data_IF_523179270294
#
_entry.id   IF_523179270294
#
_cell.length_a   1.000
_cell.length_b   1.000
_cell.length_c   1.000
_cell.angle_alpha   90.00
_cell.angle_beta   90.00
_cell.angle_gamma   90.00
#
_symmetry.space_group_name_H-M   'P 1'
#
loop_
_entity.id
_entity.type
_entity.pdbx_description
1 polymer ?
#
# COMPACT_ATOMS: atom_id res chain seq x y z
N UNK A 1 -0.96 -12.59 11.30
CA UNK A 1 -2.50 -12.86 10.98
C UNK A 1 -3.34 -14.30 11.48
N UNK A 2 -3.97 -13.68 12.97
CA UNK A 2 -4.52 -15.03 13.33
C UNK A 2 -5.62 -15.91 12.00
N UNK A 3 -5.93 -15.23 11.58
CA UNK A 3 -6.89 -15.87 10.37
C UNK A 3 -6.15 -16.24 9.44
N UNK A 4 -4.77 -15.91 8.35
CA UNK A 4 -4.31 -16.29 7.53
C UNK A 4 -3.32 -16.84 7.24
N UNK A 5 -3.08 -16.70 9.15
CA UNK A 5 -1.31 -17.05 8.84
C UNK A 5 0.23 -16.40 8.37
N UNK A 6 -0.74 -15.53 7.65
CA UNK A 6 0.61 -14.66 7.17
C UNK A 6 0.67 -13.30 7.56
N UNK A 7 1.88 -12.27 7.60
CA UNK A 7 2.10 -10.90 8.28
C UNK A 7 1.11 -10.15 7.84
N UNK A 8 0.74 -9.45 8.89
CA UNK A 8 -0.23 -8.41 8.83
C UNK A 8 -0.30 -7.31 7.74
N UNK A 9 -1.20 -7.75 7.15
CA UNK A 9 -1.57 -6.12 5.62
C UNK A 9 -2.79 -5.83 6.16
N UNK A 10 -2.58 -4.42 5.95
CA UNK A 10 -4.06 -3.31 6.63
C UNK A 10 -3.98 -3.69 7.83
N UNK A 11 -3.40 -3.62 8.99
CA UNK A 11 -3.00 -3.76 10.27
C UNK A 11 -4.89 -3.41 11.12
N UNK A 12 -6.04 -4.05 11.41
CA UNK A 12 -6.63 -4.06 11.91
C UNK A 12 -6.90 -4.54 13.73
N UNK A 13 -7.55 -4.10 14.22
CA UNK A 13 -7.64 -3.90 15.71
C UNK A 13 -8.74 -3.81 15.77
N UNK A 14 -9.23 -4.66 16.93
CA UNK A 14 -10.88 -5.40 17.27
C UNK A 14 -11.23 -3.62 18.21
N UNK A 15 -11.36 -3.18 18.64
CA UNK A 15 -11.66 -2.28 19.99
C UNK A 15 -11.85 -2.80 21.17
N UNK A 16 -12.59 -4.05 21.30
CA UNK A 16 -13.22 -4.42 22.59
C UNK A 16 -12.00 -5.51 22.98
N UNK A 17 -10.93 -6.40 21.98
CA UNK A 17 -9.95 -7.58 22.58
C UNK A 17 -8.33 -6.80 22.38
N UNK A 18 -8.48 -5.69 21.67
CA UNK A 18 -7.24 -4.93 21.46
C UNK A 18 -6.24 -5.96 20.35
N UNK A 19 -7.06 -7.24 19.87
CA UNK A 19 -6.44 -8.40 19.07
C UNK A 19 -5.91 -7.53 17.42
N UNK A 20 -5.23 -8.44 16.74
CA UNK A 20 -4.67 -7.83 15.81
C UNK A 20 -5.12 -8.74 14.45
N UNK A 21 -5.65 -8.18 13.30
CA UNK A 21 -5.26 -9.30 12.04
C UNK A 21 -6.09 -8.48 10.97
N UNK A 22 -5.75 -8.61 9.76
CA UNK A 22 -5.55 -8.26 8.31
C UNK A 22 -7.24 -7.50 8.21
N UNK A 23 -7.44 -6.48 7.33
CA UNK A 23 -8.77 -6.34 7.18
C UNK A 23 -10.18 -7.16 6.73
N UNK A 24 -8.97 -7.27 5.86
CA UNK A 24 -10.14 -8.47 4.83
C UNK A 24 -10.23 -9.73 5.17
N UNK A 25 -9.13 -10.27 6.36
CA UNK A 25 -9.71 -11.71 6.70
C UNK A 25 -10.64 -11.12 7.74
N UNK A 26 -10.61 -9.76 8.89
CA UNK A 26 -11.58 -9.90 10.03
C UNK A 26 -12.83 -9.45 9.04
N UNK A 27 -12.91 -8.78 8.34
CA UNK A 27 -14.36 -8.01 7.39
C UNK A 27 -14.82 -9.99 7.32
N UNK A 28 -13.97 -10.69 6.44
CA UNK A 28 -14.84 -11.91 6.19
C UNK A 28 -14.92 -12.84 7.57
N UNK A 29 -14.53 -13.11 8.30
CA UNK A 29 -14.93 -13.70 10.10
C UNK A 29 -15.95 -13.20 10.16
N UNK A 30 -15.61 -11.37 10.25
CA UNK A 30 -17.40 -10.82 11.22
C UNK A 30 -18.68 -11.20 10.12
N UNK A 31 -18.68 -11.43 8.72
CA UNK A 31 -19.80 -11.87 8.24
C UNK A 31 -20.56 -13.35 8.69
N UNK A 32 -19.77 -14.05 9.46
CA UNK A 32 -20.04 -15.21 10.15
C UNK A 32 -20.38 -15.41 11.36
N UNK A 33 -19.63 -14.55 12.58
CA UNK A 33 -19.30 -14.17 13.55
C UNK A 33 -19.19 -13.10 13.75
N UNK A 34 -19.61 -12.43 14.71
CA UNK A 34 -20.07 -11.15 15.93
C UNK A 34 -18.38 -11.60 17.18
N UNK A 35 -17.57 -12.34 16.74
CA UNK A 35 -16.57 -12.87 17.98
C UNK A 35 -15.23 -12.94 17.89
N UNK A 36 -14.47 -12.26 18.35
CA UNK A 36 -13.08 -12.05 18.01
C UNK A 36 -12.28 -14.01 17.68
N UNK A 37 -11.82 -14.07 16.73
CA UNK A 37 -11.04 -15.34 16.67
C UNK A 37 -10.03 -16.01 17.41
N UNK A 38 -9.78 -14.82 18.16
CA UNK A 38 -8.52 -15.76 19.64
C UNK A 38 -9.49 -15.83 20.38
N UNK A 39 -10.09 -15.09 20.87
CA UNK A 39 -10.42 -14.95 22.62
C UNK A 39 -12.45 -14.83 22.64
N UNK A 40 -12.85 -14.84 21.29
CA UNK A 40 -13.87 -15.09 21.80
C UNK A 40 -14.88 -14.08 21.68
N UNK A 41 -14.43 -12.80 22.71
CA UNK A 41 -14.96 -11.78 22.63
C UNK A 41 -16.18 -10.84 21.83
N UNK A 42 -17.46 -10.46 21.83
CA UNK A 42 -17.98 -9.69 21.25
C UNK A 42 -17.36 -8.60 20.63
N UNK A 43 -17.62 -8.61 19.16
CA UNK A 43 -16.89 -7.23 18.61
C UNK A 43 -18.40 -6.80 18.44
N UNK A 44 -18.05 -5.36 18.73
CA UNK A 44 -19.10 -4.15 18.88
C UNK A 44 -19.45 -3.56 17.62
N UNK A 45 -19.33 -2.26 17.05
CA UNK A 45 -20.01 -1.57 16.10
C UNK A 45 -18.89 -1.54 15.30
N UNK A 46 -17.94 -1.19 15.76
CA UNK A 46 -16.65 -1.22 14.21
C UNK A 46 -15.11 -1.69 14.46
N UNK A 47 -14.78 -2.15 13.28
CA UNK A 47 -13.10 -2.43 13.71
C UNK A 47 -12.55 -1.14 13.13
N UNK A 48 -11.30 -0.65 13.78
CA UNK A 48 -10.09 0.50 13.70
C UNK A 48 -9.15 0.06 12.14
N UNK A 49 -8.69 0.27 11.05
CA UNK A 49 -8.11 -0.11 10.25
C UNK A 49 -7.62 0.90 9.54
N UNK A 50 -6.45 0.56 8.55
CA UNK A 50 -5.07 1.70 7.75
C UNK A 50 -4.74 2.67 9.53
N UNK A 51 -4.00 1.90 10.14
CA UNK A 51 -3.38 2.77 11.66
C UNK A 51 -1.99 3.53 10.21
N UNK A 52 -2.03 4.96 10.25
CA UNK A 52 -0.67 5.19 9.51
C UNK A 52 -0.57 6.19 10.91
N UNK A 53 -1.28 6.84 11.96
CA UNK A 53 -0.54 7.98 12.76
C UNK A 53 -1.73 7.65 13.95
N UNK A 54 -1.22 8.35 14.77
CA UNK A 54 -1.75 8.30 16.42
C UNK A 54 -3.35 8.86 16.14
N UNK A 55 -3.33 9.27 15.37
CA UNK A 55 -5.28 9.45 15.08
C UNK A 55 -5.64 9.85 13.41
N UNK A 56 -4.73 8.91 12.94
CA UNK A 56 -5.00 8.48 11.37
C UNK A 56 -5.23 7.31 11.06
N UNK A 57 -6.58 7.09 11.13
CA UNK A 57 -7.39 5.62 11.12
C UNK A 57 -8.59 5.81 10.75
N UNK A 58 -8.90 4.17 10.42
CA UNK A 58 -9.96 4.41 9.61
C UNK A 58 -11.00 3.62 10.28
N UNK A 59 -12.40 3.59 10.83
CA UNK A 59 -13.47 3.11 11.92
C UNK A 59 -14.05 2.50 10.30
N UNK A 60 -14.29 1.42 10.53
CA UNK A 60 -15.25 0.67 9.20
C UNK A 60 -16.22 -0.26 10.20
N UNK A 61 -17.35 0.44 10.48
CA UNK A 61 -18.92 -0.15 11.07
C UNK A 61 -19.68 -1.20 10.24
N UNK A 62 -19.54 -2.58 11.02
CA UNK A 62 -20.04 -3.47 10.78
C UNK A 62 -21.85 -3.49 10.58
N UNK A 63 -22.02 -4.01 9.49
CA UNK A 63 -23.53 -4.02 9.33
C UNK A 63 -24.15 -5.13 10.50
N UNK A 64 -25.05 -5.25 10.86
CA UNK A 64 -26.19 -6.13 11.43
C UNK A 64 -26.43 -7.42 10.83
N UNK A 65 -25.53 -8.47 11.53
CA UNK A 65 -25.91 -9.86 10.87
C UNK A 65 -27.47 -9.78 10.32
N UNK A 66 -26.98 -10.42 9.37
CA UNK A 66 -28.20 -10.85 8.37
C UNK A 66 -29.33 -11.95 9.90
N UNK A 67 -29.71 -12.04 10.56
CA UNK A 67 -30.55 -12.73 11.35
C UNK A 67 -31.14 -14.48 10.67
N UNK A 68 -29.84 -15.00 10.83
CA UNK A 68 -30.62 -16.63 9.76
C UNK A 68 -31.32 -17.15 11.26
N UNK A 69 -32.50 -17.14 11.08
CA UNK A 69 -33.74 -17.54 11.75
C UNK A 69 -33.53 -18.79 11.60
N UNK A 70 -33.23 -19.79 13.13
CA UNK A 70 -33.08 -20.92 13.25
C UNK A 70 -34.50 -21.70 12.81
N UNK A 71 -35.78 -21.33 12.25
CA UNK A 71 -36.65 -22.45 11.63
C UNK A 71 -36.61 -21.84 9.88
N UNK A 72 -35.29 -22.30 9.69
CA UNK A 72 -35.18 -22.67 8.08
C UNK A 72 -34.60 -24.35 8.03
N UNK A 73 -35.20 -25.17 8.68
CA UNK A 73 -35.33 -26.31 8.30
C UNK A 73 -35.99 -26.78 7.50
N UNK A 74 -36.07 -26.51 6.43
CA UNK A 74 -37.00 -27.16 5.03
C UNK A 74 -36.34 -28.22 4.45
N UNK A 75 -37.68 -29.20 4.27
CA UNK A 75 -36.98 -30.60 3.52
C UNK A 75 -36.22 -30.78 2.25
N UNK A 76 -35.10 -31.55 2.01
CA UNK A 76 -34.59 -31.49 0.83
C UNK A 76 -35.69 -32.22 -0.39
N UNK A 77 -36.32 -31.59 -0.98
CA UNK A 77 -36.85 -31.39 -2.32
C UNK A 77 -36.68 -31.12 -3.37
N UNK A 78 -35.58 -32.27 -4.36
CA UNK A 78 -35.21 -31.74 -5.48
C UNK A 78 -36.48 -31.53 -6.20
N UNK A 79 -36.31 -30.52 -6.98
CA UNK A 79 -36.60 -30.62 -8.39
C UNK A 79 -36.94 -28.57 -9.15
N UNK A 80 -35.73 -28.35 -10.13
CA UNK A 80 -36.57 -27.20 -10.72
C UNK A 80 -35.85 -25.98 -10.93
N UNK A 81 -35.18 -25.66 -11.53
CA UNK A 81 -34.42 -24.38 -12.13
C UNK A 81 -33.31 -23.34 -11.35
N UNK A 82 -32.42 -23.65 -11.21
CA UNK A 82 -31.17 -23.22 -10.81
C UNK A 82 -30.19 -22.25 -12.16
N UNK A 83 -31.19 -20.96 -12.52
CA UNK A 83 -30.10 -19.98 -13.13
C UNK A 83 -30.27 -18.77 -12.57
N UNK A 84 -29.49 -18.17 -12.02
CA UNK A 84 -29.43 -16.60 -11.63
C UNK A 84 -29.28 -15.91 -10.42
N UNK A 85 -28.82 -17.24 -9.60
CA UNK A 85 -28.91 -16.73 -7.87
C UNK A 85 -27.62 -17.49 -7.33
N UNK A 86 -26.85 -16.79 -7.14
CA UNK A 86 -25.43 -16.73 -6.21
C UNK A 86 -24.26 -16.25 -6.54
N UNK A 87 -24.00 -14.97 -7.35
CA UNK A 87 -22.52 -14.93 -7.86
C UNK A 87 -21.46 -14.02 -6.80
N UNK A 88 -22.08 -13.80 -5.29
CA UNK A 88 -21.55 -12.83 -4.32
C UNK A 88 -20.38 -13.37 -3.77
N UNK A 89 -20.64 -14.81 -3.63
CA UNK A 89 -19.23 -15.37 -2.99
C UNK A 89 -18.00 -15.45 -4.02
N UNK A 90 -18.23 -15.31 -5.24
CA UNK A 90 -17.15 -15.36 -6.18
C UNK A 90 -15.77 -14.70 -6.21
N UNK A 91 -16.18 -13.07 -5.24
CA UNK A 91 -15.53 -11.66 -5.04
C UNK A 91 -14.52 -12.63 -3.87
N UNK A 92 -15.10 -13.47 -3.13
CA UNK A 92 -14.59 -13.36 -1.68
C UNK A 92 -13.44 -14.58 -1.79
N UNK A 93 -13.87 -15.69 -2.64
CA UNK A 93 -12.32 -16.68 -2.74
C UNK A 93 -11.40 -16.21 -3.52
N UNK A 94 -11.35 -15.51 -4.58
CA UNK A 94 -10.44 -14.45 -5.50
C UNK A 94 -9.89 -13.68 -4.66
N UNK A 95 -10.32 -12.86 -3.40
CA UNK A 95 -9.29 -12.00 -2.87
C UNK A 95 -8.55 -12.55 -2.29
N UNK A 96 -8.87 -13.93 -1.49
CA UNK A 96 -7.32 -14.57 -0.97
C UNK A 96 -6.90 -15.91 -1.61
N UNK A 97 -7.25 -15.97 -2.96
CA UNK A 97 -6.67 -16.23 -3.93
C UNK A 97 -5.53 -15.33 -4.79
N UNK A 98 -5.76 -14.16 -4.94
CA UNK A 98 -5.45 -13.02 -5.48
C UNK A 98 -4.14 -13.12 -4.82
N UNK A 99 -4.24 -12.63 -3.21
CA UNK A 99 -2.83 -12.35 -2.69
C UNK A 99 -2.20 -13.87 -2.45
N UNK A 100 -2.45 -14.87 -2.35
CA UNK A 100 -1.59 -16.36 -2.59
C UNK A 100 -0.39 -16.44 -3.92
N UNK A 101 -1.81 -15.95 -4.94
CA UNK A 101 -0.83 -15.73 -6.35
C UNK A 101 -0.08 -14.89 -6.58
N UNK A 102 -0.23 -13.32 -5.94
CA UNK A 102 1.11 -12.35 -6.22
C UNK A 102 2.08 -12.91 -5.64
N UNK A 103 1.82 -13.06 -4.29
CA UNK A 103 2.92 -13.88 -3.53
C UNK A 103 3.91 -14.67 -4.26
N UNK A 104 3.08 -16.22 -4.30
CA UNK A 104 3.81 -16.98 -5.37
C UNK A 104 4.54 -16.83 -6.30
N UNK A 105 4.18 -15.42 -7.46
CA UNK A 105 4.59 -14.67 -8.37
C UNK A 105 5.97 -14.09 -8.12
N UNK A 106 5.70 -13.16 -7.03
CA UNK A 106 6.99 -12.66 -6.51
C UNK A 106 7.79 -13.58 -5.97
N UNK A 107 7.75 -14.51 -4.99
CA UNK A 107 8.49 -15.98 -5.49
C UNK A 107 9.65 -16.33 -6.55
N UNK A 108 8.24 -16.59 -7.43
CA UNK A 108 9.11 -17.26 -8.61
C UNK A 108 9.83 -16.02 -9.12
N UNK A 109 9.31 -14.58 -9.30
CA UNK A 109 10.79 -13.51 -10.03
C UNK A 109 11.96 -13.69 -9.08
N UNK A 110 11.52 -13.90 -7.35
CA UNK A 110 13.18 -13.73 -6.72
C UNK A 110 13.97 -14.88 -7.28
N UNK A 111 13.69 -16.30 -7.32
CA UNK A 111 14.24 -17.77 -7.76
C UNK A 111 14.53 -17.40 -8.91
N UNK A 112 14.00 -16.70 -10.14
CA UNK A 112 14.65 -16.93 -11.45
C UNK A 112 15.69 -15.69 -10.76
N UNK A 113 15.46 -14.50 -10.96
CA UNK A 113 16.26 -13.47 -10.57
C UNK A 113 17.77 -13.73 -9.87
N UNK A 114 17.62 -14.68 -8.61
CA UNK A 114 18.57 -16.11 -7.70
C UNK A 114 19.81 -16.88 -8.90
N UNK A 115 19.06 -17.27 -10.03
CA UNK A 115 19.43 -18.37 -10.96
C UNK A 115 20.28 -17.09 -11.77
N UNK A 116 20.04 -16.22 -12.39
CA UNK A 116 20.93 -15.57 -13.40
C UNK A 116 21.84 -14.89 -13.06
N UNK A 117 22.06 -14.52 -11.27
CA UNK A 117 22.90 -14.11 -10.99
C UNK A 117 24.02 -14.87 -10.61
N UNK A 118 23.08 -16.36 -10.01
CA UNK A 118 24.26 -16.93 -9.77
C UNK A 118 25.36 -17.68 -10.12
N UNK A 119 25.54 -17.13 -11.74
CA UNK A 119 26.85 -17.44 -12.19
C UNK A 119 27.33 -16.35 -12.69
N UNK A 120 26.74 -14.72 -13.05
CA UNK A 120 27.62 -14.15 -12.42
C UNK A 120 28.80 -13.69 -11.28
N UNK A 121 28.09 -13.83 -9.76
CA UNK A 121 28.34 -14.32 -8.90
C UNK A 121 29.67 -15.22 -8.18
N UNK A 122 29.63 -16.21 -8.93
CA UNK A 122 30.57 -17.00 -8.75
C UNK A 122 31.18 -16.93 -10.13
N UNK A 123 31.38 -15.86 -11.07
CA UNK A 123 32.65 -15.50 -11.52
C UNK A 123 33.80 -14.55 -10.69
N UNK A 124 32.25 -13.55 -10.19
CA UNK A 124 32.82 -12.06 -9.23
C UNK A 124 33.76 -13.47 -7.83
N UNK A 125 33.40 -14.01 -7.42
CA UNK A 125 33.42 -14.91 -6.16
C UNK A 125 35.17 -15.30 -6.57
N UNK A 126 35.34 -15.87 -7.84
CA UNK A 126 36.31 -16.69 -7.97
C UNK A 126 37.19 -15.92 -8.82
N UNK A 127 37.46 -14.31 -9.12
CA UNK A 127 38.28 -14.19 -10.18
C UNK A 127 38.34 -14.09 -11.58
N UNK A 128 37.09 -14.61 -11.83
CA UNK A 128 37.55 -15.73 -13.65
C UNK A 128 37.28 -14.08 -14.44
N UNK A 129 38.15 -13.17 -14.37
CA UNK A 129 37.87 -11.96 -15.72
C UNK A 129 38.58 -12.81 -16.47
N UNK A 130 38.24 -11.97 -17.70
CA UNK A 130 39.38 -12.10 -19.23
C UNK A 130 39.88 -11.25 -18.65
N UNK A 131 41.50 -11.62 -18.98
CA UNK A 131 42.61 -10.80 -19.08
C UNK A 131 42.86 -10.34 -19.65
N UNK A 132 42.07 -10.69 -20.92
CA UNK A 132 42.67 -9.68 -22.47
C UNK A 132 41.08 -9.92 -22.95
N UNK A 133 40.67 -8.87 -23.82
CA UNK A 133 39.58 -9.02 -24.85
C UNK A 133 39.91 -8.24 -25.81
N UNK A 134 40.38 -8.65 -27.11
CA UNK A 134 40.39 -7.71 -28.48
C UNK A 134 39.68 -7.05 -28.94
N UNK A 135 39.75 -5.82 -29.45
CA UNK A 135 38.78 -5.09 -29.82
C UNK A 135 38.93 -5.46 -31.36
N UNK A 136 37.80 -6.59 -32.02
CA UNK A 136 37.89 -7.14 -33.38
C UNK A 136 36.63 -6.83 -33.54
N UNK A 137 36.38 -7.19 -35.15
CA UNK A 137 35.06 -7.07 -35.67
C UNK A 137 34.06 -8.32 -35.02
N UNK A 138 34.71 -9.39 -34.33
CA UNK A 138 33.77 -10.65 -34.11
C UNK A 138 33.20 -10.21 -32.74
N UNK A 139 34.12 -9.64 -31.82
CA UNK A 139 33.85 -9.83 -30.15
C UNK A 139 33.30 -8.66 -30.05
N UNK A 140 32.97 -7.49 -30.93
CA UNK A 140 32.79 -6.24 -31.02
C UNK A 140 32.91 -5.66 -29.94
N UNK A 141 33.96 -6.12 -28.82
CA UNK A 141 33.74 -5.44 -27.67
C UNK A 141 34.73 -3.54 -27.98
N UNK A 142 34.24 -2.95 -27.06
CA UNK A 142 34.64 -1.50 -27.12
C UNK A 142 34.66 -1.00 -25.65
N UNK A 143 36.01 -0.80 -25.55
CA UNK A 143 36.02 0.17 -24.07
C UNK A 143 34.75 0.87 -23.59
N UNK A 144 34.83 0.93 -21.95
CA UNK A 144 33.64 1.73 -21.74
C UNK A 144 33.69 3.23 -21.67
N UNK A 145 32.54 3.39 -22.60
CA UNK A 145 32.23 4.74 -22.48
C UNK A 145 32.21 5.32 -21.92
N UNK A 146 32.54 7.49 -22.34
CA UNK A 146 32.95 7.86 -21.16
C UNK A 146 31.32 8.70 -21.05
N UNK A 147 31.45 8.75 -18.91
CA UNK A 147 29.97 9.56 -18.64
C UNK A 147 29.27 10.23 -19.17
N UNK A 148 29.58 11.68 -19.99
CA UNK A 148 29.43 12.36 -21.31
C UNK A 148 28.16 11.43 -22.40
N UNK A 149 28.92 10.55 -22.64
CA UNK A 149 28.00 9.44 -23.28
C UNK A 149 26.74 8.69 -22.83
N UNK A 150 27.11 8.24 -21.57
CA UNK A 150 26.00 8.10 -20.93
C UNK A 150 24.74 8.85 -21.20
N UNK A 151 24.95 9.97 -20.66
CA UNK A 151 23.69 11.15 -21.08
C UNK A 151 23.40 11.30 -21.84
N UNK A 152 24.61 11.52 -23.56
CA UNK A 152 23.89 11.67 -24.55
C UNK A 152 23.28 10.32 -25.33
N UNK A 153 23.12 8.90 -24.69
CA UNK A 153 22.45 8.02 -25.51
C UNK A 153 21.78 7.10 -24.35
N UNK A 154 20.80 7.25 -24.93
CA UNK A 154 19.46 6.52 -23.94
C UNK A 154 19.63 4.55 -23.93
N UNK A 155 19.86 4.26 -24.99
CA UNK A 155 20.19 2.78 -25.11
C UNK A 155 21.91 2.28 -23.81
N UNK A 156 22.67 3.41 -23.97
CA UNK A 156 23.70 2.93 -22.55
C UNK A 156 23.17 3.23 -21.07
N UNK A 157 22.03 4.18 -21.17
CA UNK A 157 21.33 4.19 -20.02
C UNK A 157 20.51 3.08 -19.67
N UNK A 158 19.83 2.50 -20.81
CA UNK A 158 19.06 1.51 -20.11
C UNK A 158 19.96 0.16 -19.99
N UNK A 159 20.96 -0.10 -20.58
CA UNK A 159 21.63 -1.13 -20.24
C UNK A 159 22.41 -1.05 -19.02
N UNK A 160 23.06 0.27 -18.74
CA UNK A 160 23.67 0.45 -17.51
C UNK A 160 22.58 0.31 -15.98
N UNK A 161 21.02 0.65 -16.54
CA UNK A 161 20.29 0.81 -15.48
C UNK A 161 19.58 -0.84 -15.23
N UNK A 162 19.58 -2.05 -16.63
CA UNK A 162 19.19 -3.08 -16.40
C UNK A 162 20.40 -3.96 -15.86
N UNK A 163 21.82 -3.68 -16.12
CA UNK A 163 22.60 -4.50 -15.06
C UNK A 163 22.77 -4.12 -13.71
N UNK A 164 22.44 -2.86 -13.85
CA UNK A 164 22.41 -2.42 -11.78
C UNK A 164 21.65 -2.66 -10.86
N UNK A 165 20.14 -3.05 -12.36
CA UNK A 165 19.65 -3.69 -10.90
C UNK A 165 19.33 -5.06 -10.94
N UNK A 166 20.17 -5.98 -12.21
CA UNK A 166 19.82 -6.98 -12.17
C UNK A 166 21.41 -7.38 -10.43
N UNK A 167 22.56 -7.18 -10.90
CA UNK A 167 23.81 -7.34 -10.26
C UNK A 167 24.01 -6.43 -8.44
N UNK A 168 22.96 -5.09 -8.37
CA UNK A 168 23.50 -4.97 -7.12
C UNK A 168 22.41 -4.53 -6.69
N UNK A 169 20.52 -5.37 -7.34
CA UNK A 169 19.80 -4.80 -6.36
C UNK A 169 19.45 -3.33 -6.52
N UNK A 170 20.07 -2.26 -6.31
CA UNK A 170 20.12 -1.15 -5.86
C UNK A 170 18.66 -0.35 -6.20
N UNK A 171 18.04 -0.12 -6.65
CA UNK A 171 16.61 -0.14 -6.85
C UNK A 171 15.43 -1.00 -5.67
N UNK A 172 15.91 -1.91 -5.76
CA UNK A 172 15.07 -3.03 -4.45
C UNK A 172 14.43 -2.26 -3.38
N UNK A 173 15.20 -1.74 -2.61
CA UNK A 173 15.52 -0.66 -1.13
C UNK A 173 14.65 0.42 -1.85
N UNK A 174 14.87 0.76 -3.00
CA UNK A 174 13.61 1.96 -3.00
C UNK A 174 12.71 2.01 -3.75
N UNK A 175 12.01 0.77 -3.87
CA UNK A 175 10.95 0.42 -4.23
C UNK A 175 10.16 0.40 -2.66
N UNK A 176 10.92 -0.55 -1.76
CA UNK A 176 10.46 -0.76 -0.38
C UNK A 176 10.06 0.77 0.37
N UNK A 177 10.95 1.52 -0.35
CA UNK A 177 11.22 3.19 0.55
C UNK A 177 9.96 3.54 -0.31
N UNK A 178 9.97 3.82 -1.38
CA UNK A 178 8.57 4.59 -1.88
C UNK A 178 7.22 4.22 -1.73
N UNK A 179 6.73 2.75 -1.89
CA UNK A 179 5.72 2.12 -1.09
C UNK A 179 5.46 3.25 0.11
N UNK A 180 6.27 3.26 0.91
CA UNK A 180 6.53 4.29 2.34
C UNK A 180 6.33 5.24 2.32
N UNK A 181 6.48 6.17 1.06
CA UNK A 181 7.26 7.81 1.03
C UNK A 181 5.81 8.16 -0.03
N UNK A 182 5.50 7.49 -1.07
CA UNK A 182 3.78 7.83 -1.75
C UNK A 182 2.63 7.78 -1.03
N UNK A 183 3.01 7.14 0.19
CA UNK A 183 1.70 6.95 0.96
C UNK A 183 1.82 8.41 2.10
N UNK A 184 2.87 9.47 1.81
CA UNK A 184 3.36 10.59 2.59
C UNK A 184 2.35 11.69 1.82
N UNK A 185 2.82 11.77 0.43
CA UNK A 185 2.70 12.51 -0.37
C UNK A 185 1.21 13.34 -0.80
N UNK A 186 0.91 12.32 -0.60
CA UNK A 186 -1.01 13.04 -1.13
C UNK A 186 -1.46 13.77 -0.45
N UNK A 187 -1.14 13.94 1.06
CA UNK A 187 -1.90 14.47 2.52
C UNK A 187 -1.26 15.65 2.28
N UNK A 188 -0.46 16.29 1.75
CA UNK A 188 -0.16 17.63 1.69
C UNK A 188 -0.62 18.82 0.42
N UNK A 189 -1.12 18.22 -0.04
CA UNK A 189 -2.35 19.00 -1.02
C UNK A 189 -3.64 19.49 -0.90
N UNK A 190 -3.78 20.22 0.76
CA UNK A 190 -4.66 21.01 1.21
C UNK A 190 -5.37 22.31 1.34
N UNK A 191 -6.02 22.46 0.50
CA UNK A 191 -6.54 23.36 -0.24
C UNK A 191 -7.03 24.55 1.31
N UNK A 192 -6.49 26.22 1.37
CA UNK A 192 -6.91 27.01 2.14
C UNK A 192 -7.80 28.13 1.42
N UNK A 193 -9.32 28.00 1.41
CA UNK A 193 -9.87 28.60 1.11
C UNK A 193 -11.93 27.85 1.99
N UNK A 194 -11.78 28.28 2.71
CA UNK A 194 -13.03 29.54 2.83
C UNK A 194 -13.72 29.88 3.83
N UNK A 195 -13.89 30.97 4.63
CA UNK A 195 -14.87 31.84 4.76
C UNK A 195 -15.66 31.22 6.42
N UNK A 196 -14.71 32.29 7.27
CA UNK A 196 -15.66 33.02 8.60
C UNK A 196 -16.92 33.54 8.44
N UNK A 197 -17.86 32.91 8.74
CA UNK A 197 -19.31 33.36 9.27
C UNK A 197 -19.25 34.43 10.30
N UNK A 198 -20.11 35.28 10.43
CA UNK A 198 -20.75 36.19 11.22
C UNK A 198 -20.88 35.83 12.72
N UNK A 199 -20.84 36.37 13.55
CA UNK A 199 -21.12 36.79 14.77
C UNK A 199 -21.12 38.26 15.52
N UNK A 200 -22.35 38.70 15.90
CA UNK A 200 -22.48 40.05 16.06
C UNK A 200 -22.75 40.37 17.32
N UNK A 201 -22.30 41.08 18.04
CA UNK A 201 -23.27 42.17 19.16
C UNK A 201 -22.42 43.76 19.20
N UNK A 202 -22.16 44.69 18.84
CA UNK A 202 -23.03 46.34 20.00
C UNK A 202 -21.80 46.34 21.66
N UNK A 203 -21.74 47.51 21.19
CA UNK A 203 -20.95 48.29 22.73
C UNK A 203 -20.21 49.61 22.00
N UNK A 204 -21.10 50.93 22.04
CA UNK A 204 -20.55 52.26 22.00
C UNK A 204 -21.25 53.11 22.92
N UNK A 205 -20.62 54.15 23.25
CA UNK A 205 -19.44 55.03 22.61
C UNK A 205 -18.94 55.41 24.34
N UNK A 206 -17.89 56.21 24.05
CA UNK A 206 -17.69 57.74 24.62
C UNK A 206 -16.19 57.95 23.73
N UNK A 207 -16.85 59.35 23.61
CA UNK A 207 -15.71 60.93 22.59
C UNK A 207 -14.50 61.10 23.65
N UNK A 208 -13.45 61.51 22.59
CA UNK A 208 -12.82 62.56 23.26
C UNK A 208 -11.88 63.36 21.84
N UNK A 209 -12.01 64.38 21.91
CA UNK A 209 -11.19 65.04 20.93
C UNK A 209 -9.98 65.97 20.68
N UNK A 210 -9.53 66.69 19.99
CA UNK A 210 -8.60 67.15 19.36
C UNK A 210 -7.33 66.70 19.45
N UNK A 211 -6.04 67.41 18.90
CA UNK A 211 -5.95 68.62 17.64
C UNK A 211 -5.22 68.63 16.85
N UNK A 212 -4.68 69.11 16.08
CA UNK A 212 -3.59 69.53 15.55
C UNK A 212 -2.54 68.70 14.63
N UNK A 213 -2.08 68.33 14.05
CA UNK A 213 -1.74 69.63 12.84
C UNK A 213 -0.02 69.49 11.96
N UNK A 214 -0.27 69.66 10.83
CA UNK A 214 1.04 70.01 9.92
C UNK A 214 2.08 69.48 9.45
N UNK A 215 3.43 69.13 8.57
CA UNK A 215 3.12 69.85 7.63
C UNK A 215 4.39 68.85 6.49
N UNK A 216 3.99 69.17 5.49
CA UNK A 216 4.72 68.56 4.13
C UNK A 216 6.33 68.47 4.17
N UNK A 217 6.71 67.49 3.74
CA UNK A 217 8.60 67.29 3.07
C UNK A 217 9.43 67.61 3.90
N UNK A 218 10.62 66.75 2.96
CA UNK A 218 11.58 66.55 2.43
C UNK A 218 11.74 65.59 1.71
#
# INVERSE_FOLDING_TARGET
>A
CSICLQPLVDRTVIPTSAHESCFECIMVWTEQSRKCPLCAQPIREHLIHHLRARYDYQKHYLAPLRSRSPNQLLPLASSGNNNGRSNTNTGRDRAWGRRARMAAEERQVADALEREIAKPKWVYEHRLFAKHVASNPYTRYRPAPVPAAFAANPVFVARATAFLRRELCVWDDHRRRVTHHLRCQSDEGGGRAERGGRAAARGVPQRGRAGGGGVLRA
#
